data_IF_981898635721
#
_entry.id   IF_981898635721
#
_cell.length_a   1.000
_cell.length_b   1.000
_cell.length_c   1.000
_cell.angle_alpha   90.00
_cell.angle_beta   90.00
_cell.angle_gamma   90.00
#
_symmetry.space_group_name_H-M   'P 1'
#
loop_
_entity.id
_entity.type
_entity.pdbx_description
1 polymer ?
#
# COMPACT_ATOMS: atom_id res chain seq x y z
N UNK A 1 -5.51 24.31 16.58
CA UNK A 1 -4.15 23.34 16.43
C UNK A 1 -4.76 22.19 15.40
N UNK A 2 -5.99 22.09 15.80
CA UNK A 2 -6.78 21.01 15.18
C UNK A 2 -7.36 21.14 13.84
N UNK A 3 -7.41 22.55 13.39
CA UNK A 3 -8.08 23.06 12.46
C UNK A 3 -6.90 22.56 11.18
N UNK A 4 -5.69 22.95 11.50
CA UNK A 4 -4.77 22.53 10.39
C UNK A 4 -4.40 20.87 9.89
N UNK A 5 -4.66 19.98 11.32
CA UNK A 5 -4.55 18.63 10.87
C UNK A 5 -5.44 18.45 9.96
N UNK A 6 -6.96 18.05 9.76
CA UNK A 6 -8.04 17.95 9.13
C UNK A 6 -7.99 18.60 7.75
N UNK A 7 -7.02 19.59 7.49
CA UNK A 7 -7.09 20.77 6.11
C UNK A 7 -6.11 19.36 5.17
N UNK A 8 -5.02 18.98 6.19
CA UNK A 8 -3.96 18.67 5.06
C UNK A 8 -4.33 16.68 4.83
N UNK A 9 -5.43 16.15 5.24
CA UNK A 9 -5.91 14.77 5.34
C UNK A 9 -7.02 15.32 4.06
N UNK A 10 -7.56 16.50 3.97
CA UNK A 10 -8.70 16.83 3.15
C UNK A 10 -7.62 16.96 1.43
N UNK A 11 -6.46 17.51 1.77
CA UNK A 11 -5.68 17.74 0.43
C UNK A 11 -5.53 16.15 -0.19
N UNK A 12 -5.22 15.97 0.55
CA UNK A 12 -4.67 14.20 0.08
C UNK A 12 -5.79 13.37 -1.10
N UNK A 13 -6.47 13.67 -1.07
CA UNK A 13 -7.93 13.16 -1.72
C UNK A 13 -7.80 13.65 -3.71
N UNK A 14 -7.06 14.79 -3.69
CA UNK A 14 -6.61 15.37 -4.63
C UNK A 14 -5.64 14.94 -5.74
N UNK A 15 -4.53 14.35 -5.07
CA UNK A 15 -3.09 13.59 -6.20
C UNK A 15 -3.76 12.56 -6.51
N UNK A 16 -4.33 12.66 -8.02
CA UNK A 16 -4.55 11.65 -9.16
C UNK A 16 -3.15 11.21 -9.96
N UNK A 17 -2.22 11.36 -9.69
CA UNK A 17 -1.22 11.23 -10.83
C UNK A 17 0.35 10.48 -10.35
N UNK A 18 0.68 10.45 -8.69
CA UNK A 18 1.46 9.66 -9.22
C UNK A 18 1.51 9.34 -7.31
N UNK A 19 1.27 8.02 -6.90
CA UNK A 19 0.55 7.85 -5.90
C UNK A 19 2.05 7.67 -4.60
N UNK A 20 3.30 7.56 -5.21
CA UNK A 20 4.61 7.14 -4.42
C UNK A 20 5.05 8.79 -4.49
N UNK A 21 4.29 9.73 -4.67
CA UNK A 21 4.62 11.55 -4.45
C UNK A 21 3.75 11.96 -3.31
N UNK A 22 2.71 11.24 -2.86
CA UNK A 22 2.00 11.45 -1.83
C UNK A 22 2.94 11.27 -0.26
N UNK A 23 4.10 10.27 -0.59
CA UNK A 23 4.57 9.61 0.13
C UNK A 23 5.27 10.85 1.45
N UNK A 24 5.51 12.05 0.79
CA UNK A 24 6.05 13.13 1.71
C UNK A 24 4.91 14.09 2.99
N UNK A 25 4.02 13.63 1.77
CA UNK A 25 2.97 14.23 2.37
C UNK A 25 2.04 13.41 3.91
N UNK A 26 2.22 11.84 3.65
CA UNK A 26 1.59 11.09 4.71
C UNK A 26 2.84 11.34 5.47
N UNK A 27 4.06 11.14 5.42
CA UNK A 27 4.66 11.25 6.50
C UNK A 27 4.93 12.05 7.34
N UNK A 28 4.33 13.74 6.66
CA UNK A 28 3.89 14.70 7.58
C UNK A 28 2.91 14.73 8.55
N UNK A 29 2.14 14.11 7.91
CA UNK A 29 0.67 13.81 8.67
C UNK A 29 0.66 12.45 9.95
N UNK A 30 2.42 11.92 10.02
CA UNK A 30 1.99 10.54 10.89
C UNK A 30 1.49 11.16 12.57
N UNK A 31 2.30 12.64 12.47
CA UNK A 31 2.06 13.02 14.19
C UNK A 31 0.56 13.56 14.45
N UNK A 32 0.16 14.05 13.32
CA UNK A 32 -1.78 14.18 13.54
C UNK A 32 -2.66 12.64 13.48
N UNK A 33 -1.71 11.66 13.12
CA UNK A 33 -2.68 10.40 13.35
C UNK A 33 -2.66 9.97 14.48
N UNK A 34 -1.10 9.78 15.09
CA UNK A 34 -0.91 9.15 16.56
C UNK A 34 -1.31 10.25 17.39
N UNK A 35 -2.21 11.33 16.77
CA UNK A 35 -3.16 12.35 17.87
C UNK A 35 -4.39 11.94 17.79
N UNK A 36 -5.02 11.69 16.74
CA UNK A 36 -6.29 10.91 16.16
C UNK A 36 -6.85 9.63 16.82
N UNK A 37 -5.17 8.45 16.99
CA UNK A 37 -5.25 7.60 17.86
C UNK A 37 -5.69 7.77 19.46
N UNK A 38 -4.74 8.54 19.87
CA UNK A 38 -4.86 8.82 21.05
C UNK A 38 -6.29 9.51 21.65
N UNK A 39 -6.96 10.29 20.75
CA UNK A 39 -8.13 10.24 21.08
C UNK A 39 -8.93 10.03 21.16
N UNK A 40 -8.83 8.51 20.41
CA UNK A 40 -9.88 7.92 20.07
C UNK A 40 -10.52 7.91 19.06
N UNK A 41 -10.19 9.06 17.76
CA UNK A 41 -11.03 9.33 16.81
C UNK A 41 -10.93 7.99 15.88
N UNK A 42 -11.23 6.98 15.91
CA UNK A 42 -11.07 5.28 15.12
C UNK A 42 -11.60 5.93 13.95
N UNK A 43 -13.02 6.14 13.55
CA UNK A 43 -13.53 6.81 12.14
C UNK A 43 -12.42 7.52 11.55
N UNK A 44 -12.03 8.59 12.22
CA UNK A 44 -10.79 9.55 11.09
C UNK A 44 -9.52 8.18 11.10
N UNK A 45 -9.00 7.83 11.64
CA UNK A 45 -8.01 6.57 11.68
C UNK A 45 -8.34 5.78 10.95
N UNK A 46 -9.24 5.24 10.68
CA UNK A 46 -9.88 3.89 9.78
C UNK A 46 -9.81 4.47 8.43
N UNK A 47 -10.45 5.94 7.87
CA UNK A 47 -10.31 6.44 6.87
C UNK A 47 -9.22 6.77 6.35
N UNK A 48 -8.22 7.26 6.93
CA UNK A 48 -7.15 8.09 6.45
C UNK A 48 -6.08 6.70 6.50
N UNK A 49 -5.98 5.56 7.09
CA UNK A 49 -5.44 4.47 6.50
C UNK A 49 -5.87 3.64 5.88
N UNK A 50 -7.27 3.43 5.50
CA UNK A 50 -7.42 2.81 4.49
C UNK A 50 -7.43 3.29 2.89
N UNK A 51 -7.28 4.97 2.79
CA UNK A 51 -6.60 5.62 1.81
C UNK A 51 -5.19 5.50 1.73
N UNK A 52 -4.50 5.84 2.55
CA UNK A 52 -3.11 5.91 2.69
C UNK A 52 -2.83 3.88 2.52
N UNK A 53 -3.42 3.63 2.94
CA UNK A 53 -2.85 1.77 2.67
C UNK A 53 -2.85 1.64 1.23
N UNK A 54 -4.39 1.72 0.47
CA UNK A 54 -4.59 1.83 -0.79
C UNK A 54 -3.47 2.40 -2.09
N UNK A 55 -3.25 3.97 -1.21
CA UNK A 55 -2.16 4.66 -2.32
C UNK A 55 -1.15 3.59 -2.16
N UNK A 56 -0.26 3.43 -1.11
CA UNK A 56 1.40 2.55 -1.29
C UNK A 56 0.95 1.68 -1.95
N UNK A 57 -0.37 0.52 -1.81
CA UNK A 57 -0.45 -0.38 -2.33
C UNK A 57 -0.83 -0.46 -4.03
N UNK A 58 -1.19 0.57 -4.77
CA UNK A 58 -0.99 0.99 -6.07
C UNK A 58 0.29 1.58 -6.66
N UNK A 59 0.94 1.77 -5.55
CA UNK A 59 2.73 2.28 -6.30
C UNK A 59 3.40 1.19 -6.03
N UNK A 60 2.98 -0.12 -5.22
CA UNK A 60 3.42 -1.38 -4.71
C UNK A 60 4.54 -1.23 -3.63
N UNK A 61 4.30 -0.32 -2.73
CA UNK A 61 5.37 0.51 -1.59
C UNK A 61 4.66 -1.05 -0.47
N UNK A 62 4.55 -2.22 -0.41
CA UNK A 62 3.79 -3.27 0.33
C UNK A 62 4.04 -3.01 1.67
N UNK A 63 5.16 -2.79 2.55
CA UNK A 63 5.51 -2.76 3.36
C UNK A 63 4.85 -1.30 4.53
N UNK A 64 5.01 -0.14 3.37
CA UNK A 64 4.19 1.35 3.84
C UNK A 64 2.54 0.46 3.87
N UNK A 65 2.11 0.09 2.58
CA UNK A 65 0.74 -0.36 2.68
C UNK A 65 0.29 -1.39 3.79
N UNK A 66 0.87 -2.53 4.15
CA UNK A 66 0.91 -3.56 5.19
C UNK A 66 0.62 -2.84 6.22
N UNK A 67 1.85 -1.36 6.86
CA UNK A 67 1.67 -0.73 8.39
C UNK A 67 0.59 -0.50 8.35
N UNK A 68 -0.16 0.43 7.24
CA UNK A 68 -1.40 1.40 7.53
C UNK A 68 -2.68 0.35 7.11
N UNK A 69 -2.52 -0.61 6.58
CA UNK A 69 -3.73 -1.75 6.60
C UNK A 69 -4.15 -2.09 8.06
N UNK A 70 -3.14 -2.53 8.91
CA UNK A 70 -3.32 -2.92 10.10
C UNK A 70 -3.57 -1.77 11.09
N UNK A 71 -3.31 -0.59 10.89
CA UNK A 71 -3.99 0.32 11.59
C UNK A 71 -5.29 0.55 10.90
N UNK A 72 -5.44 0.28 9.85
CA UNK A 72 -6.98 0.53 9.68
C UNK A 72 -7.78 -0.83 10.21
N UNK A 73 -7.15 -1.72 9.92
CA UNK A 73 -7.73 -3.09 10.89
C UNK A 73 -7.91 -2.45 12.70
N UNK A 74 -6.75 -2.31 13.32
CA UNK A 74 -7.06 -2.13 14.81
C UNK A 74 -8.34 -0.94 14.79
N UNK A 75 -8.62 -0.10 13.62
CA UNK A 75 -9.26 1.18 13.85
C UNK A 75 -11.06 0.65 14.10
N UNK A 76 -11.11 -0.26 13.04
CA UNK A 76 -12.78 -1.33 12.54
C UNK A 76 -12.35 -1.73 14.21
N UNK A 77 -11.53 -2.53 14.37
CA UNK A 77 -11.73 -3.49 15.41
C UNK A 77 -12.82 -2.75 16.86
N UNK A 78 -11.57 -1.08 17.05
CA UNK A 78 -12.05 -0.29 18.09
C UNK A 78 -13.48 0.14 17.55
N UNK A 79 -14.32 0.84 16.31
CA UNK A 79 -15.40 1.31 16.15
C UNK A 79 -16.25 -0.10 16.65
N UNK A 80 -16.13 -1.27 15.86
CA UNK A 80 -16.99 -2.30 16.17
C UNK A 80 -17.47 -3.11 17.58
N UNK A 81 -15.78 -2.80 18.76
CA UNK A 81 -16.02 -2.75 20.12
C UNK A 81 -16.89 -1.67 20.80
N UNK A 82 -16.73 -0.51 19.79
CA UNK A 82 -18.25 0.71 20.28
C UNK A 82 -19.67 0.28 19.60
N UNK A 83 -19.85 -0.68 19.50
CA UNK A 83 -21.09 -0.65 18.22
C UNK A 83 -21.20 0.10 17.28
N UNK A 84 -20.13 0.92 16.67
CA UNK A 84 -20.25 1.68 15.32
C UNK A 84 -20.45 0.95 14.46
N UNK A 85 -21.35 0.59 13.39
CA UNK A 85 -21.46 0.43 12.10
C UNK A 85 -20.44 0.99 11.02
N UNK A 86 -19.82 0.94 10.46
CA UNK A 86 -18.73 1.21 9.66
C UNK A 86 -19.67 1.14 8.33
N UNK A 87 -19.71 2.12 7.14
CA UNK A 87 -20.01 2.21 6.16
C UNK A 87 -19.41 2.36 4.67
N UNK A 88 -18.91 2.06 3.83
CA UNK A 88 -18.00 1.96 2.64
C UNK A 88 -19.09 1.82 1.36
N UNK A 89 -19.14 2.75 0.67
CA UNK A 89 -20.23 3.15 -0.42
C UNK A 89 -21.47 2.79 -0.07
N UNK A 90 -22.11 2.74 1.17
CA UNK A 90 -23.24 2.44 1.15
C UNK A 90 -23.29 0.78 1.71
N UNK A 91 -22.13 0.09 1.79
CA UNK A 91 -22.20 -1.35 2.02
C UNK A 91 -21.34 -1.39 3.56
N UNK A 92 -22.11 -2.00 4.33
CA UNK A 92 -21.40 -2.55 5.68
C UNK A 92 -20.09 -2.88 5.68
N UNK A 93 -19.48 -2.01 5.86
CA UNK A 93 -17.64 -2.73 6.51
C UNK A 93 -17.61 -3.63 6.82
N UNK A 94 -16.66 -4.70 7.07
CA UNK A 94 -17.00 -5.36 8.30
C UNK A 94 -15.20 -6.21 8.45
N UNK A 95 -15.08 -6.66 9.22
CA UNK A 95 -14.03 -7.41 9.39
C UNK A 95 -12.60 -7.86 8.73
N UNK A 96 -13.92 -8.85 7.92
CA UNK A 96 -13.12 -9.27 7.02
C UNK A 96 -12.31 -8.82 5.77
N UNK A 97 -13.76 -7.61 5.76
CA UNK A 97 -13.45 -6.66 4.46
C UNK A 97 -12.19 -6.01 5.06
N UNK A 98 -11.82 -5.58 5.82
CA UNK A 98 -10.31 -4.88 6.71
C UNK A 98 -8.95 -5.78 6.36
N UNK A 99 -9.65 -7.43 7.29
CA UNK A 99 -8.10 -8.24 7.35
C UNK A 99 -7.71 -8.62 5.86
N UNK A 100 -8.39 -8.95 4.78
CA UNK A 100 -8.08 -8.84 3.39
C UNK A 100 -7.31 -8.06 3.20
N UNK A 101 -7.56 -6.55 3.30
CA UNK A 101 -6.76 -5.63 2.88
C UNK A 101 -5.70 -5.76 3.94
N UNK A 102 -5.11 -6.18 4.72
CA UNK A 102 -4.24 -6.92 5.71
C UNK A 102 -3.29 -8.12 5.07
N UNK A 103 -4.16 -9.40 4.58
CA UNK A 103 -3.48 -10.18 4.29
C UNK A 103 -2.86 -10.11 2.75
N UNK A 104 -4.29 -9.11 2.02
CA UNK A 104 -3.14 -9.00 0.84
C UNK A 104 -2.06 -7.85 0.83
N UNK A 105 -1.95 -7.51 1.29
CA UNK A 105 -0.49 -6.52 1.64
C UNK A 105 0.46 -7.02 2.48
N UNK A 106 0.50 -8.14 3.17
CA UNK A 106 1.18 -9.15 3.63
C UNK A 106 1.81 -9.90 2.76
N UNK A 107 1.27 -10.79 1.89
CA UNK A 107 1.77 -11.54 0.76
C UNK A 107 2.32 -11.02 -0.44
N UNK A 108 2.82 -9.41 -0.55
CA UNK A 108 3.24 -8.92 -1.38
C UNK A 108 4.92 -8.35 -0.46
N UNK A 109 5.14 -8.55 0.97
CA UNK A 109 6.21 -8.84 1.53
C UNK A 109 6.78 -9.58 1.73
N UNK A 110 8.36 -9.62 2.21
CA UNK A 110 9.63 -10.58 2.25
C UNK A 110 9.16 -11.26 2.95
N UNK A 111 8.33 -10.90 4.19
CA UNK A 111 7.71 -11.57 5.14
C UNK A 111 6.50 -12.76 5.17
N UNK A 112 5.88 -11.99 4.33
CA UNK A 112 4.26 -12.59 4.51
C UNK A 112 3.40 -12.42 5.36
N UNK A 113 2.40 -13.62 5.78
CA UNK A 113 1.78 -13.39 6.69
C UNK A 113 2.67 -13.48 7.91
N UNK A 114 2.40 -13.43 8.89
CA UNK A 114 2.93 -13.47 10.13
C UNK A 114 2.39 -14.29 10.99
N UNK A 115 3.16 -15.09 11.93
CA UNK A 115 2.28 -15.79 12.74
C UNK A 115 1.60 -15.04 13.73
N UNK A 116 2.05 -13.75 14.23
CA UNK A 116 1.34 -12.44 14.60
C UNK A 116 0.18 -12.36 14.35
N UNK A 117 0.06 -11.38 12.82
CA UNK A 117 -1.19 -11.58 12.27
C UNK A 117 -2.20 -12.17 11.97
N UNK A 118 -1.44 -14.16 11.72
CA UNK A 118 -2.28 -14.82 11.66
C UNK A 118 -3.57 -14.84 12.85
N UNK A 119 -2.15 -15.02 14.10
CA UNK A 119 -2.90 -15.30 15.36
C UNK A 119 -4.21 -14.28 15.69
N UNK A 120 -3.49 -12.53 15.37
CA UNK A 120 -4.87 -11.88 15.73
C UNK A 120 -5.61 -11.61 14.61
N UNK A 121 -5.89 -12.30 13.36
CA UNK A 121 -6.85 -12.35 12.48
C UNK A 121 -8.06 -13.41 12.91
N UNK A 122 -7.09 -14.82 13.35
CA UNK A 122 -7.99 -16.20 13.73
C UNK A 122 -8.42 -15.31 15.05
N UNK A 123 -8.08 -14.81 15.86
CA UNK A 123 -8.85 -14.14 17.23
C UNK A 123 -10.33 -13.48 16.85
N UNK A 124 -10.06 -12.74 15.81
CA UNK A 124 -10.96 -11.60 15.51
C UNK A 124 -12.20 -12.27 14.50
N UNK A 125 -12.08 -12.92 13.62
CA UNK A 125 -12.79 -13.87 12.61
C UNK A 125 -12.69 -15.24 12.82
N UNK A 126 -12.18 -16.07 13.67
CA UNK A 126 -12.36 -17.34 13.81
C UNK A 126 -11.61 -18.37 12.74
N UNK A 127 -11.27 -19.36 12.60
CA UNK A 127 -10.41 -20.43 11.58
C UNK A 127 -11.27 -20.46 10.37
N UNK A 128 -12.27 -20.29 10.45
CA UNK A 128 -13.02 -20.34 9.16
C UNK A 128 -13.00 -19.17 8.19
N UNK A 129 -13.54 -18.28 9.10
CA UNK A 129 -13.95 -16.59 8.42
C UNK A 129 -11.89 -16.19 7.95
N UNK A 130 -11.13 -17.10 8.63
CA UNK A 130 -9.66 -16.28 8.40
C UNK A 130 -9.37 -17.40 7.00
N UNK A 131 -9.50 -18.42 7.01
CA UNK A 131 -9.52 -19.14 5.99
C UNK A 131 -10.28 -18.83 4.91
N UNK A 132 -10.70 -18.45 4.78
CA UNK A 132 -11.98 -17.70 3.88
C UNK A 132 -11.46 -16.72 3.05
N UNK A 133 -10.85 -15.23 3.78
CA UNK A 133 -10.21 -14.31 3.53
C UNK A 133 -8.82 -14.85 3.13
N UNK A 134 -8.02 -15.59 3.40
CA UNK A 134 -6.87 -15.76 3.19
C UNK A 134 -6.57 -16.45 1.51
N UNK A 135 -7.26 -17.51 1.62
CA UNK A 135 -7.84 -17.89 0.31
C UNK A 135 -8.48 -16.93 -0.63
N UNK A 136 -9.37 -15.95 -0.60
CA UNK A 136 -9.48 -14.75 -1.57
C UNK A 136 -8.09 -13.54 -1.70
N UNK A 137 -7.64 -13.52 -1.22
CA UNK A 137 -6.13 -12.79 -0.64
C UNK A 137 -5.11 -13.30 -1.74
N UNK A 138 -5.05 -14.73 -1.57
CA UNK A 138 -4.09 -15.57 -2.10
C UNK A 138 -4.77 -15.80 -3.35
N UNK A 139 -5.64 -15.95 -3.83
CA UNK A 139 -6.42 -15.83 -5.05
C UNK A 139 -6.21 -14.48 -6.07
N UNK A 140 -6.17 -12.98 -4.97
CA UNK A 140 -5.84 -12.43 -6.05
C UNK A 140 -4.30 -12.36 -5.96
N UNK A 141 -3.73 -12.12 -4.93
CA UNK A 141 -2.52 -12.29 -5.62
C UNK A 141 -1.76 -12.76 -6.17
N UNK A 142 -2.43 -14.50 -6.27
CA UNK A 142 -1.77 -15.58 -7.58
C UNK A 142 -2.03 -14.94 -9.06
N UNK A 143 -2.98 -13.93 -8.77
CA UNK A 143 -3.79 -13.44 -10.69
C UNK A 143 -2.73 -12.55 -10.85
N UNK A 144 -2.35 -11.54 -9.95
CA UNK A 144 -0.91 -10.20 -10.30
C UNK A 144 -0.18 -11.08 -11.24
N UNK A 145 0.51 -10.07 -11.88
CA UNK A 145 1.96 -10.49 -13.18
C UNK A 145 2.84 -10.49 -11.91
N UNK A 146 3.97 -11.41 -12.07
CA UNK A 146 5.47 -11.61 -11.57
C UNK A 146 6.08 -10.17 -11.43
N UNK A 147 6.57 -9.65 -10.40
CA UNK A 147 7.48 -8.88 -10.14
C UNK A 147 9.08 -9.20 -9.98
N UNK A 148 10.12 -8.17 -10.02
CA UNK A 148 11.48 -8.77 -10.03
C UNK A 148 11.30 -9.31 -7.79
N UNK A 149 12.05 -10.45 -7.87
CA UNK A 149 12.17 -10.61 -5.95
C UNK A 149 13.62 -9.75 -5.61
N UNK A 150 13.95 -8.53 -5.97
CA UNK A 150 15.20 -7.82 -5.96
C UNK A 150 14.11 -6.63 -5.06
N UNK A 151 12.81 -6.60 -5.52
CA UNK A 151 12.22 -5.08 -5.25
C UNK A 151 11.50 -5.27 -3.44
N UNK A 152 12.06 -6.65 -3.07
CA UNK A 152 11.41 -7.14 -1.69
C UNK A 152 12.53 -6.99 -1.13
N UNK A 153 14.48 -7.23 -1.45
CA UNK A 153 15.53 -7.03 -0.21
C UNK A 153 15.70 -5.58 0.00
N UNK A 154 16.13 -5.62 1.21
CA UNK A 154 16.60 -4.87 1.92
C UNK A 154 17.51 -3.84 1.20
N UNK A 155 18.23 -3.36 0.25
CA UNK A 155 19.06 -2.64 -0.33
C UNK A 155 17.87 -2.22 -1.90
N UNK A 156 17.18 -2.75 -1.71
CA UNK A 156 15.99 -1.77 -2.98
C UNK A 156 15.50 -0.83 -2.09
N UNK A 157 14.84 -1.88 -1.06
CA UNK A 157 13.75 -0.60 0.03
C UNK A 157 14.38 0.51 0.35
N UNK A 158 15.72 0.40 0.82
CA UNK A 158 16.07 1.32 1.35
C UNK A 158 16.52 2.62 0.08
N UNK A 159 16.18 2.56 -0.83
CA UNK A 159 16.86 3.55 -1.94
C UNK A 159 14.93 3.73 -2.80
N UNK A 160 14.27 3.12 -2.37
CA UNK A 160 12.97 3.22 -3.72
C UNK A 160 12.27 4.58 -3.75
N UNK A 161 12.34 5.31 -2.65
CA UNK A 161 11.93 6.49 -2.89
C UNK A 161 12.81 7.28 -3.79
N UNK A 162 14.14 7.47 -3.30
CA UNK A 162 14.83 8.23 -4.25
C UNK A 162 15.16 7.67 -5.81
N UNK A 163 14.71 6.58 -5.97
CA UNK A 163 14.71 5.96 -7.03
C UNK A 163 13.71 6.45 -7.97
N UNK A 164 12.29 6.56 -7.33
CA UNK A 164 11.03 7.14 -8.30
C UNK A 164 11.12 8.71 -8.30
N UNK A 165 11.72 9.21 -7.47
CA UNK A 165 12.45 10.91 -7.31
C UNK A 165 13.18 11.28 -8.97
N UNK A 166 14.33 9.98 -8.92
CA UNK A 166 15.13 9.96 -9.94
C UNK A 166 14.46 9.76 -11.07
N UNK A 167 13.82 8.69 -11.55
CA UNK A 167 13.24 8.19 -12.70
C UNK A 167 12.04 9.31 -13.29
N UNK A 168 11.44 9.79 -12.27
CA UNK A 168 10.58 11.24 -12.44
C UNK A 168 11.44 12.58 -13.10
N UNK A 169 12.22 12.54 -12.36
CA UNK A 169 13.34 13.68 -13.25
C UNK A 169 13.75 13.52 -14.32
N UNK A 170 14.47 12.34 -14.54
CA UNK A 170 14.39 11.54 -16.38
C UNK A 170 13.62 11.57 -16.97
N UNK A 171 12.19 11.67 -17.00
CA UNK A 171 11.28 11.30 -17.53
C UNK A 171 10.42 12.35 -17.26
N UNK A 172 10.72 13.62 -17.17
CA UNK A 172 10.30 15.11 -17.00
C UNK A 172 9.53 15.53 -18.09
N UNK A 173 10.17 15.14 -19.36
CA UNK A 173 9.89 15.91 -20.39
C UNK A 173 9.15 14.85 -21.34
N UNK A 174 8.73 13.55 -21.14
CA UNK A 174 7.87 12.48 -21.89
C UNK A 174 6.53 11.77 -21.16
N UNK A 175 6.41 12.78 -20.39
CA UNK A 175 4.84 12.45 -20.05
C UNK A 175 3.39 12.72 -20.67
N UNK A 176 3.07 11.30 -21.07
CA UNK A 176 1.95 11.08 -21.84
C UNK A 176 1.97 10.85 -23.38
N UNK A 177 2.79 10.40 -23.42
CA UNK A 177 3.33 9.38 -24.91
C UNK A 177 2.83 7.95 -25.01
N UNK A 178 2.46 7.43 -25.89
CA UNK A 178 2.79 5.72 -25.70
C UNK A 178 3.81 5.46 -25.38
N UNK A 179 4.21 4.33 -24.84
CA UNK A 179 4.91 3.75 -24.66
C UNK A 179 5.39 3.77 -23.28
N UNK A 180 4.95 5.44 -22.59
CA UNK A 180 5.33 5.70 -21.28
C UNK A 180 5.90 4.25 -20.21
N UNK A 181 5.33 3.20 -20.20
CA UNK A 181 5.98 1.99 -19.14
C UNK A 181 6.98 1.50 -19.59
N UNK A 182 7.61 1.83 -21.09
CA UNK A 182 8.91 1.03 -21.20
C UNK A 182 9.91 2.27 -21.44
N UNK A 183 10.00 3.01 -21.15
CA UNK A 183 10.40 4.24 -21.00
C UNK A 183 10.52 4.42 -19.29
N UNK A 184 9.87 4.34 -18.79
CA UNK A 184 9.78 4.01 -17.04
C UNK A 184 10.53 3.12 -17.00
N UNK A 185 10.58 1.77 -16.85
CA UNK A 185 11.33 0.45 -16.72
C UNK A 185 12.36 0.43 -17.34
N UNK A 186 12.50 1.35 -18.63
CA UNK A 186 14.20 1.51 -19.18
C UNK A 186 14.98 2.57 -18.21
N UNK A 187 14.52 3.19 -17.61
CA UNK A 187 14.75 4.10 -16.92
C UNK A 187 15.51 3.42 -15.45
N UNK A 188 14.51 3.30 -14.88
CA UNK A 188 14.57 2.29 -13.73
C UNK A 188 15.18 1.30 -13.49
N UNK A 189 15.77 0.53 -14.16
CA UNK A 189 16.47 -0.32 -14.94
C UNK A 189 18.24 0.04 -14.81
N UNK A 190 18.20 1.14 -15.37
CA UNK A 190 19.84 1.94 -15.69
C UNK A 190 20.03 2.85 -14.33
N UNK A 191 18.97 3.28 -13.55
CA UNK A 191 19.43 4.24 -12.83
C UNK A 191 20.04 3.21 -11.14
N UNK A 192 19.03 1.66 -11.22
CA UNK A 192 19.27 1.11 -10.46
C UNK A 192 20.71 0.20 -10.26
N UNK A 193 20.74 0.05 -11.71
CA UNK A 193 22.21 -0.68 -11.93
C UNK A 193 23.39 0.29 -12.23
N UNK A 194 23.47 1.29 -12.40
CA UNK A 194 24.45 2.30 -12.59
C UNK A 194 25.02 3.03 -11.39
N UNK A 195 23.78 3.49 -10.53
CA UNK A 195 24.06 4.31 -9.04
C UNK A 195 23.64 3.49 -8.08
N UNK A 196 23.18 2.21 -7.88
CA UNK A 196 23.32 1.30 -6.44
C UNK A 196 23.62 0.00 -6.71
N UNK A 197 24.19 -0.41 -7.71
CA UNK A 197 24.34 -1.68 -8.73
C UNK A 197 23.33 -2.75 -8.50
N UNK A 198 22.30 -2.45 -8.42
CA UNK A 198 21.09 -3.03 -8.19
C UNK A 198 20.65 -3.83 -9.68
N UNK A 199 20.63 -4.93 -9.88
CA UNK A 199 20.01 -5.86 -10.94
C UNK A 199 18.70 -6.22 -11.29
N UNK A 200 17.83 -5.52 -11.74
CA UNK A 200 16.31 -5.60 -11.67
C UNK A 200 16.03 -5.97 -13.01
N UNK A 201 15.11 -6.65 -13.10
CA UNK A 201 13.89 -7.39 -14.52
C UNK A 201 12.77 -6.87 -14.06
N UNK A 202 12.74 -6.34 -15.51
CA UNK A 202 11.76 -5.11 -15.92
C UNK A 202 10.30 -6.55 -15.81
N UNK A 203 8.49 -5.81 -15.66
CA UNK A 203 7.60 -6.91 -15.77
C UNK A 203 7.44 -7.70 -17.38
N UNK A 204 8.11 -7.04 -18.76
CA UNK A 204 8.17 -7.74 -19.82
C UNK A 204 9.45 -8.86 -19.54
N UNK A 205 10.21 -8.83 -18.53
CA UNK A 205 11.11 -9.92 -18.67
C UNK A 205 10.66 -10.80 -18.08
N UNK A 206 9.97 -10.76 -17.03
CA UNK A 206 9.86 -11.59 -16.37
C UNK A 206 8.17 -12.24 -16.84
N UNK A 207 7.14 -11.41 -17.35
CA UNK A 207 5.77 -11.73 -17.93
C UNK A 207 5.71 -11.81 -19.43
N UNK A 208 6.22 -12.40 -20.30
CA UNK A 208 7.11 -12.73 -21.63
C UNK A 208 5.29 -13.10 -21.79
N UNK A 209 4.45 -13.45 -21.99
CA UNK A 209 3.36 -13.52 -22.34
C UNK A 209 2.63 -12.74 -21.78
N UNK A 210 2.67 -11.90 -20.84
CA UNK A 210 1.02 -11.02 -20.82
C UNK A 210 1.47 -9.29 -22.13
N UNK A 211 0.67 -9.38 -22.23
CA UNK A 211 0.51 -7.81 -23.05
C UNK A 211 0.52 -6.42 -22.43
N UNK A 212 1.72 -5.53 -22.24
CA UNK A 212 1.79 -4.68 -21.65
C UNK A 212 1.40 -2.80 -22.65
N UNK A 213 0.66 -2.28 -22.30
CA UNK A 213 -0.26 -1.28 -22.95
C UNK A 213 -0.42 0.08 -22.48
#
# INVERSE_FOLDING_TARGET
>A
RSALSCLLLQQFHSMQFDSWRAHPAIERCQSALTMLEAEGRWSDCLRYCQDTANTYAESHFWPEALAYAQRAYTSMRELLGQNIKVLENGELLDLSDSAFSVITCALHTAEGVTLKMEAMLQADLGSEGYAAVYEEAKDAADSEPETDPVELTPEYLAVRFELEEKIDEALEHERGYYDYCKEYWMAKRMILRSEYGIRWKSPIVLNPNEEFH
#
